data_IF_578581783405
#
_entry.id   IF_578581783405
#
_cell.length_a   1.000
_cell.length_b   1.000
_cell.length_c   1.000
_cell.angle_alpha   90.00
_cell.angle_beta   90.00
_cell.angle_gamma   90.00
#
_symmetry.space_group_name_H-M   'P 1'
#
loop_
_entity.id
_entity.type
_entity.pdbx_description
1 polymer ?
#
# COMPACT_ATOMS: atom_id res chain seq x y z
N UNK A 1 32.16 -7.40 -6.46
CA UNK A 1 31.85 -8.76 -5.61
C UNK A 1 31.28 -9.56 -6.00
N UNK A 2 31.45 -10.21 -7.00
CA UNK A 2 30.58 -11.67 -7.91
C UNK A 2 29.29 -11.98 -6.96
N UNK A 3 27.99 -11.55 -6.93
CA UNK A 3 26.79 -11.98 -6.91
C UNK A 3 26.54 -13.33 -7.92
N UNK A 4 27.24 -14.38 -8.02
CA UNK A 4 26.87 -15.55 -8.84
C UNK A 4 27.57 -16.29 -8.20
N UNK A 5 26.88 -17.50 -7.74
CA UNK A 5 27.88 -18.93 -6.91
C UNK A 5 26.91 -19.34 -6.03
N UNK A 6 25.54 -20.68 -6.35
CA UNK A 6 25.27 -21.44 -6.00
C UNK A 6 24.16 -20.85 -5.28
N UNK A 7 22.78 -20.12 -6.12
CA UNK A 7 21.69 -20.57 -5.58
C UNK A 7 20.92 -21.35 -5.55
N UNK A 8 20.20 -22.32 -4.41
CA UNK A 8 19.63 -23.42 -4.24
C UNK A 8 18.38 -22.86 -4.12
N UNK A 9 17.66 -21.84 -4.64
CA UNK A 9 16.15 -21.41 -5.26
C UNK A 9 16.28 -20.23 -5.90
N UNK A 10 15.53 -20.70 -7.38
CA UNK A 10 15.43 -19.65 -8.26
C UNK A 10 14.37 -18.69 -8.15
N UNK A 11 14.32 -18.11 -9.68
CA UNK A 11 13.01 -17.25 -9.45
C UNK A 11 11.75 -17.62 -9.39
N UNK A 12 11.73 -18.91 -10.22
CA UNK A 12 9.96 -19.74 -10.42
C UNK A 12 9.73 -19.85 -8.88
N UNK A 13 10.36 -20.09 -8.03
CA UNK A 13 10.57 -20.75 -6.79
C UNK A 13 9.89 -19.74 -5.52
N UNK A 14 10.92 -18.60 -5.85
CA UNK A 14 10.63 -17.58 -5.02
C UNK A 14 9.06 -16.96 -5.52
N UNK A 15 8.73 -16.87 -6.86
CA UNK A 15 7.64 -16.71 -7.21
C UNK A 15 6.22 -17.59 -6.54
N UNK A 16 6.52 -18.92 -7.01
CA UNK A 16 5.52 -19.93 -6.86
C UNK A 16 5.49 -19.59 -4.44
N UNK A 17 6.49 -19.59 -4.21
CA UNK A 17 6.55 -19.01 -2.50
C UNK A 17 5.42 -18.15 -2.00
N UNK A 18 5.42 -16.71 -2.77
CA UNK A 18 5.06 -15.51 -2.71
C UNK A 18 3.55 -16.08 -2.95
N UNK A 19 3.08 -16.68 -4.09
CA UNK A 19 1.77 -17.36 -4.21
C UNK A 19 1.24 -18.11 -3.23
N UNK A 20 2.02 -18.89 -2.34
CA UNK A 20 1.61 -19.58 -0.90
C UNK A 20 1.17 -18.76 -0.15
N UNK A 21 2.58 -17.92 0.10
CA UNK A 21 1.90 -16.48 0.96
C UNK A 21 0.68 -15.88 0.25
N UNK A 22 0.70 -15.21 -0.53
CA UNK A 22 -0.85 -14.64 -0.93
C UNK A 22 -2.42 -15.30 -0.92
N UNK A 23 -2.20 -17.12 -0.73
CA UNK A 23 -3.04 -17.53 -0.51
C UNK A 23 -3.45 -17.73 0.94
N UNK A 24 -2.37 -17.86 1.52
CA UNK A 24 -2.38 -18.41 3.43
C UNK A 24 -2.36 -16.67 4.01
N UNK A 25 -2.47 -15.86 3.35
CA UNK A 25 -3.21 -14.46 3.39
C UNK A 25 -4.56 -14.36 3.60
N UNK A 26 -5.13 -14.67 2.28
CA UNK A 26 -6.65 -14.47 1.82
C UNK A 26 -7.39 -15.75 1.99
N UNK A 27 -6.82 -17.07 1.76
CA UNK A 27 -7.96 -18.19 1.97
C UNK A 27 -8.46 -18.15 3.56
N UNK A 28 -7.92 -17.88 4.67
CA UNK A 28 -8.22 -18.29 5.93
C UNK A 28 -9.30 -16.85 6.01
N UNK A 29 -9.70 -15.50 5.09
CA UNK A 29 -10.68 -15.18 5.76
C UNK A 29 -12.38 -15.83 5.52
N UNK A 30 -12.11 -16.69 4.51
CA UNK A 30 -13.46 -17.53 4.57
C UNK A 30 -13.52 -18.93 5.22
N UNK A 31 -13.01 -19.16 6.03
CA UNK A 31 -13.03 -20.32 6.79
C UNK A 31 -13.69 -20.27 8.07
N UNK A 32 -14.27 -18.85 8.70
CA UNK A 32 -15.17 -18.83 9.66
C UNK A 32 -16.03 -17.77 9.53
N UNK A 33 -17.42 -17.66 9.74
CA UNK A 33 -18.67 -17.22 9.80
C UNK A 33 -18.38 -15.66 10.29
N UNK A 34 -17.44 -15.74 11.41
CA UNK A 34 -16.34 -14.16 11.71
C UNK A 34 -15.77 -13.30 10.50
N UNK A 35 -15.56 -13.99 10.11
CA UNK A 35 -14.63 -13.22 8.69
C UNK A 35 -14.91 -13.09 7.59
N UNK A 36 -15.56 -14.42 7.07
CA UNK A 36 -16.43 -14.60 5.49
C UNK A 36 -17.86 -13.34 5.30
N UNK A 37 -17.38 -12.91 3.94
CA UNK A 37 -18.81 -12.12 3.78
C UNK A 37 -20.01 -12.04 4.01
N UNK A 38 -20.57 -11.74 4.33
CA UNK A 38 -22.29 -11.63 4.46
C UNK A 38 -22.87 -11.16 4.09
N UNK A 39 -24.43 -11.11 3.21
CA UNK A 39 -25.56 -10.51 2.67
C UNK A 39 -26.13 -9.84 3.85
N UNK A 40 -26.07 -9.98 4.84
CA UNK A 40 -26.49 -9.68 6.18
C UNK A 40 -26.52 -9.17 7.30
N UNK A 41 -24.67 -9.02 7.21
CA UNK A 41 -23.59 -8.43 8.16
C UNK A 41 -22.81 -7.01 7.53
N UNK A 42 -22.19 -6.44 7.65
CA UNK A 42 -21.45 -5.36 7.07
C UNK A 42 -20.47 -5.88 7.56
N UNK A 43 -19.28 -5.47 6.34
CA UNK A 43 -17.64 -5.99 6.26
C UNK A 43 -17.14 -4.70 7.48
N UNK A 44 -18.02 -4.13 8.04
CA UNK A 44 -17.33 -2.65 8.84
C UNK A 44 -17.74 -2.88 10.01
N UNK A 45 -18.52 -3.95 10.46
CA UNK A 45 -18.81 -4.23 11.69
C UNK A 45 -17.50 -4.48 12.63
N UNK A 46 -17.07 -3.86 13.78
CA UNK A 46 -16.08 -3.91 14.67
C UNK A 46 -15.75 -5.41 14.58
N UNK A 47 -16.29 -6.24 15.13
CA UNK A 47 -16.42 -8.04 15.08
C UNK A 47 -15.79 -8.33 13.96
N UNK A 48 -16.48 -8.05 12.89
CA UNK A 48 -15.63 -8.89 11.70
C UNK A 48 -14.29 -7.93 11.30
N UNK A 49 -14.29 -7.03 11.77
CA UNK A 49 -13.05 -6.17 11.40
C UNK A 49 -11.93 -6.42 12.65
N UNK A 50 -12.29 -6.74 13.54
CA UNK A 50 -11.13 -7.56 14.67
C UNK A 50 -10.65 -9.28 13.93
N UNK A 51 -11.71 -9.56 13.90
CA UNK A 51 -11.64 -11.42 13.55
C UNK A 51 -10.95 -11.55 12.35
N UNK A 52 -11.39 -10.62 11.51
CA UNK A 52 -10.03 -10.52 9.83
C UNK A 52 -8.85 -10.22 10.36
N UNK A 53 -8.86 -9.10 11.37
CA UNK A 53 -7.47 -8.58 11.43
C UNK A 53 -6.39 -9.83 12.20
N UNK A 54 -7.16 -10.14 13.27
CA UNK A 54 -6.70 -11.30 14.20
C UNK A 54 -5.56 -12.61 12.96
N UNK A 55 -6.71 -13.13 12.15
CA UNK A 55 -6.44 -14.13 10.74
C UNK A 55 -4.88 -13.42 10.03
N UNK A 56 -5.32 -12.27 9.67
CA UNK A 56 -4.35 -11.77 8.61
C UNK A 56 -2.87 -11.73 9.10
N UNK A 57 -3.09 -11.43 10.50
CA UNK A 57 -1.78 -10.91 11.45
C UNK A 57 -1.19 -12.25 11.38
N UNK A 58 -1.92 -13.29 11.78
CA UNK A 58 -1.68 -15.17 11.93
C UNK A 58 -0.73 -15.45 10.91
N UNK A 59 -1.39 -15.07 10.03
CA UNK A 59 -1.27 -15.21 8.94
C UNK A 59 0.50 -15.08 8.03
N UNK A 60 0.18 -13.11 8.39
CA UNK A 60 1.88 -12.13 8.15
C UNK A 60 2.71 -12.72 9.04
N UNK A 61 2.67 -13.13 10.09
CA UNK A 61 3.55 -13.26 11.26
C UNK A 61 4.07 -14.79 10.62
N UNK A 62 3.50 -15.84 10.78
CA UNK A 62 4.03 -17.06 9.95
C UNK A 62 4.38 -17.03 8.71
N UNK A 63 4.26 -16.06 7.39
CA UNK A 63 4.90 -16.35 6.38
C UNK A 63 6.50 -15.50 6.64
N UNK A 64 6.38 -14.09 7.89
CA UNK A 64 7.34 -13.44 7.97
C UNK A 64 8.50 -14.53 8.80
N UNK A 65 7.73 -15.25 9.55
CA UNK A 65 9.14 -16.18 9.94
C UNK A 65 9.57 -17.12 9.34
N UNK A 66 8.72 -17.80 8.67
CA UNK A 66 9.22 -18.53 7.11
C UNK A 66 10.16 -18.08 6.56
N UNK A 67 10.39 -16.71 6.25
CA UNK A 67 11.25 -15.58 5.36
C UNK A 67 12.64 -15.71 6.34
N UNK A 68 11.96 -15.48 6.90
CA UNK A 68 13.39 -14.78 8.40
C UNK A 68 14.17 -16.71 8.47
N UNK A 69 13.18 -17.60 8.88
CA UNK A 69 14.01 -19.13 8.98
C UNK A 69 14.93 -19.01 7.44
N UNK A 70 14.69 -18.98 6.33
CA UNK A 70 14.77 -19.15 4.83
C UNK A 70 16.07 -18.33 4.94
N UNK A 71 16.02 -17.06 5.45
CA UNK A 71 16.77 -16.02 5.31
C UNK A 71 18.22 -16.19 6.29
N UNK A 72 17.79 -16.81 7.68
CA UNK A 72 19.24 -16.99 8.64
C UNK A 72 19.42 -18.20 9.04
N UNK A 73 18.93 -19.21 7.85
CA UNK A 73 19.20 -20.94 8.02
C UNK A 73 20.14 -20.24 7.30
N UNK A 74 21.39 -21.77 7.54
CA UNK A 74 22.93 -22.16 6.81
C UNK A 74 23.00 -22.54 5.36
N UNK A 75 22.43 -21.57 4.37
CA UNK A 75 21.98 -22.16 3.01
C UNK A 75 22.30 -21.10 2.19
N UNK A 76 22.07 -21.41 1.30
CA UNK A 76 22.40 -20.88 -0.47
C UNK A 76 21.68 -19.81 -0.64
N UNK A 77 20.69 -19.57 0.23
CA UNK A 77 19.85 -17.84 0.95
C UNK A 77 20.37 -17.37 1.67
N UNK A 78 20.81 -17.83 2.42
CA UNK A 78 21.40 -17.04 3.46
C UNK A 78 21.84 -15.87 3.45
N UNK A 79 21.66 -14.85 4.54
CA UNK A 79 22.51 -13.46 4.65
C UNK A 79 22.82 -13.05 5.81
N UNK A 80 23.72 -12.60 5.86
CA UNK A 80 24.23 -11.75 7.25
C UNK A 80 23.37 -11.26 8.00
N UNK A 81 22.39 -10.22 7.30
CA UNK A 81 21.68 -9.28 8.26
C UNK A 81 20.38 -9.67 7.96
N UNK A 82 19.73 -10.81 8.41
CA UNK A 82 18.40 -10.99 7.59
C UNK A 82 17.38 -9.64 7.67
N UNK A 83 17.62 -9.33 9.12
CA UNK A 83 16.11 -8.44 9.49
C UNK A 83 16.55 -7.05 8.85
N UNK A 84 17.68 -6.88 8.41
CA UNK A 84 18.19 -5.23 7.35
C UNK A 84 17.06 -5.94 6.40
N UNK A 85 17.76 -6.86 5.72
CA UNK A 85 17.16 -7.75 4.26
C UNK A 85 15.37 -7.77 4.24
N UNK A 86 15.10 -7.80 5.03
CA UNK A 86 13.53 -7.96 5.39
C UNK A 86 12.88 -6.31 5.74
N UNK A 87 13.93 -5.53 5.82
CA UNK A 87 13.50 -4.18 6.17
C UNK A 87 12.84 -3.94 7.72
N UNK A 88 13.10 -4.52 8.43
CA UNK A 88 12.78 -4.43 9.96
C UNK A 88 13.52 -3.69 10.84
N UNK A 89 15.50 -4.30 10.51
CA UNK A 89 16.52 -3.37 11.02
C UNK A 89 17.65 -2.76 10.60
N UNK A 90 17.60 -1.49 10.49
CA UNK A 90 17.30 -0.40 11.28
C UNK A 90 15.96 -0.23 10.43
N UNK A 91 15.30 0.69 11.48
CA UNK A 91 13.62 1.48 10.64
C UNK A 91 14.03 2.47 10.03
N UNK A 92 14.88 2.96 9.97
CA UNK A 92 15.25 4.16 8.34
C UNK A 92 14.45 5.43 8.73
N UNK A 93 14.27 5.89 10.18
CA UNK A 93 13.59 7.27 10.41
C UNK A 93 13.58 8.64 8.61
N UNK A 94 14.65 8.35 8.50
CA UNK A 94 15.61 9.47 7.57
C UNK A 94 14.85 9.16 6.25
N UNK A 95 14.99 7.73 5.96
CA UNK A 95 14.20 7.42 4.63
C UNK A 95 13.09 7.30 4.79
N UNK A 96 12.64 6.68 5.89
CA UNK A 96 10.90 7.08 6.05
C UNK A 96 10.43 8.04 5.71
N UNK A 97 10.85 10.20 6.34
CA UNK A 97 10.75 10.84 6.11
C UNK A 97 10.81 10.86 4.47
N UNK A 98 11.88 10.86 3.97
CA UNK A 98 12.10 10.98 2.66
C UNK A 98 11.45 10.82 1.67
N UNK A 99 10.70 8.96 1.68
CA UNK A 99 10.05 8.49 0.99
C UNK A 99 8.75 9.04 1.08
N UNK A 100 8.28 9.71 2.57
CA UNK A 100 6.83 10.09 2.75
C UNK A 100 7.08 11.56 1.89
N UNK A 101 7.80 12.38 1.44
CA UNK A 101 7.92 13.72 1.44
C UNK A 101 7.84 13.31 -0.15
N UNK A 102 8.51 12.30 -1.11
CA UNK A 102 8.60 12.09 -2.21
C UNK A 102 7.05 11.45 -2.40
N UNK A 103 6.41 11.14 -1.67
CA UNK A 103 5.21 10.68 -1.62
C UNK A 103 3.98 11.23 -1.19
N UNK A 104 4.72 12.70 -0.41
CA UNK A 104 3.74 13.98 -0.93
C UNK A 104 3.47 14.98 -1.59
N UNK A 105 4.87 14.87 -2.70
CA UNK A 105 5.05 15.43 -3.78
C UNK A 105 4.38 14.86 -4.86
N UNK A 106 4.16 13.47 -5.12
CA UNK A 106 3.33 13.11 -5.96
C UNK A 106 1.63 13.58 -6.28
N UNK A 107 1.65 13.51 -4.30
CA UNK A 107 0.15 13.84 -4.38
C UNK A 107 -0.13 15.41 -3.96
N UNK A 108 0.51 15.95 -4.61
CA UNK A 108 0.17 17.65 -4.05
C UNK A 108 -0.71 18.14 -4.27
N UNK A 109 -1.47 17.81 -5.36
CA UNK A 109 -3.19 18.19 -5.70
C UNK A 109 -4.17 17.69 -4.61
N UNK A 110 -4.11 16.15 -4.45
CA UNK A 110 -4.94 15.49 -3.37
C UNK A 110 -4.79 15.83 -2.10
N UNK A 111 -3.59 16.28 -1.23
CA UNK A 111 -3.10 16.89 -0.25
C UNK A 111 -3.76 18.19 -0.17
N UNK A 112 -3.49 19.28 -1.14
CA UNK A 112 -4.20 20.53 -0.96
C UNK A 112 -5.76 19.99 -1.22
N UNK A 113 -6.49 19.35 -2.00
CA UNK A 113 -7.61 19.16 -2.26
C UNK A 113 -7.98 18.91 -0.35
N UNK A 114 -7.82 18.12 0.35
CA UNK A 114 -7.69 17.36 1.48
C UNK A 114 -7.90 18.79 2.56
N UNK A 115 -6.53 19.20 2.50
CA UNK A 115 -6.21 19.77 3.70
C UNK A 115 -6.99 21.66 3.88
N UNK A 116 -6.89 21.91 2.68
CA UNK A 116 -7.78 23.40 2.31
C UNK A 116 -9.11 23.04 1.83
N UNK A 117 -9.06 22.00 0.66
CA UNK A 117 -10.66 22.44 -0.07
C UNK A 117 -11.68 21.70 1.45
N UNK A 118 -11.32 20.50 1.65
CA UNK A 118 -12.14 19.60 2.37
C UNK A 118 -12.14 20.11 3.93
N UNK A 119 -11.18 20.77 4.27
CA UNK A 119 -11.33 21.39 5.24
C UNK A 119 -10.45 20.63 6.65
N UNK A 120 -9.49 19.90 5.86
CA UNK A 120 -9.05 18.58 6.72
C UNK A 120 -8.18 19.23 7.89
N UNK A 121 -7.18 20.48 7.33
CA UNK A 121 -6.69 21.33 8.41
C UNK A 121 -7.01 21.48 9.50
N UNK A 122 -8.36 22.56 9.35
CA UNK A 122 -9.17 22.21 10.85
C UNK A 122 -9.53 21.66 11.45
N UNK A 123 -9.63 19.89 11.03
CA UNK A 123 -9.90 18.53 11.48
C UNK A 123 -8.49 18.41 11.94
N UNK A 124 -7.43 18.34 11.65
CA UNK A 124 -6.18 18.29 12.06
C UNK A 124 -5.90 19.18 13.75
N UNK A 125 -5.71 20.54 13.49
CA UNK A 125 -6.03 21.51 14.76
C UNK A 125 -6.66 21.04 15.94
N UNK A 126 -7.72 20.06 15.25
CA UNK A 126 -8.62 19.53 16.60
C UNK A 126 -7.95 18.33 16.92
N UNK A 127 -7.74 17.69 15.87
CA UNK A 127 -6.80 16.64 16.59
C UNK A 127 -7.97 15.13 15.99
N UNK A 128 -8.98 15.53 15.38
CA UNK A 128 -9.93 14.91 14.95
C UNK A 128 -9.56 13.36 14.36
N UNK A 129 -8.45 13.31 13.40
CA UNK A 129 -7.97 12.28 12.71
C UNK A 129 -7.66 11.42 14.08
N UNK A 130 -6.66 11.70 14.74
CA UNK A 130 -6.00 10.96 15.30
C UNK A 130 -7.15 10.91 16.57
N UNK A 131 -8.48 10.94 16.97
CA UNK A 131 -9.16 10.59 17.88
C UNK A 131 -10.14 9.47 17.35
N UNK A 132 -10.26 9.69 15.76
CA UNK A 132 -11.20 9.06 14.78
C UNK A 132 -10.53 7.47 14.56
N UNK A 133 -8.92 7.78 14.44
CA UNK A 133 -8.02 6.97 14.57
C UNK A 133 -7.98 5.47 16.02
N UNK A 134 -8.53 5.89 16.90
CA UNK A 134 -8.60 5.21 18.21
C UNK A 134 -9.90 4.77 18.39
N UNK A 135 -11.16 5.40 18.03
CA UNK A 135 -12.61 4.82 17.81
C UNK A 135 -12.72 4.45 16.84
N UNK A 136 -12.80 4.92 15.74
CA UNK A 136 -13.33 3.93 14.18
C UNK A 136 -12.45 2.77 14.15
N UNK A 137 -13.14 1.38 14.10
CA UNK A 137 -12.85 0.59 13.47
C UNK A 137 -12.25 0.65 12.06
N UNK A 138 -13.14 0.51 10.96
CA UNK A 138 -12.78 0.74 10.00
C UNK A 138 -11.91 1.92 9.56
N UNK A 139 -11.49 2.88 9.94
CA UNK A 139 -10.35 3.99 9.96
C UNK A 139 -9.41 3.23 10.47
N UNK A 140 -9.51 2.79 11.96
CA UNK A 140 -7.96 1.99 12.01
C UNK A 140 -7.31 0.61 11.56
N UNK A 141 -8.33 -0.02 10.67
CA UNK A 141 -8.24 -1.02 9.77
C UNK A 141 -7.56 -0.50 8.26
N UNK A 142 -7.97 0.46 7.96
CA UNK A 142 -7.75 1.23 6.82
C UNK A 142 -5.87 1.98 6.65
N UNK A 143 -6.07 2.75 8.18
CA UNK A 143 -4.48 3.51 8.35
C UNK A 143 -3.49 2.30 9.02
N UNK A 144 -3.87 1.58 9.40
CA UNK A 144 -3.27 0.70 10.99
C UNK A 144 -2.50 -0.44 10.48
N UNK A 145 -3.52 -1.38 10.92
CA UNK A 145 -3.86 -2.98 10.27
C UNK A 145 -3.44 -2.97 9.03
N UNK A 146 -3.96 -3.01 7.84
CA UNK A 146 -3.78 -2.91 6.49
C UNK A 146 -2.57 -2.97 5.95
N UNK A 147 -2.21 -1.65 5.74
CA UNK A 147 -0.97 -1.44 5.57
C UNK A 147 0.06 -2.00 6.17
N UNK A 148 0.39 -2.24 7.71
CA UNK A 148 1.41 -3.04 8.41
C UNK A 148 1.38 -4.92 7.97
N UNK A 149 -0.08 -5.43 7.92
CA UNK A 149 -0.14 -6.33 7.45
C UNK A 149 0.61 -7.08 5.95
N UNK A 150 0.18 -6.29 5.04
CA UNK A 150 -0.01 -5.90 3.66
C UNK A 150 1.82 -5.87 3.71
N UNK A 151 2.18 -4.72 3.77
CA UNK A 151 3.67 -4.58 3.73
C UNK A 151 4.67 -5.48 4.36
N UNK A 152 4.23 -5.63 5.85
CA UNK A 152 5.42 -6.76 6.13
C UNK A 152 4.64 -8.45 5.32
N UNK A 153 3.52 -8.63 4.49
CA UNK A 153 3.93 -10.06 3.84
C UNK A 153 4.37 -9.52 2.31
N UNK A 154 3.79 -8.55 2.09
CA UNK A 154 4.46 -8.31 0.27
C UNK A 154 5.10 -7.87 -0.02
N UNK A 155 6.11 -7.15 1.25
CA UNK A 155 7.42 -6.31 0.56
C UNK A 155 8.74 -6.79 1.88
N UNK A 156 8.24 -7.01 3.21
CA UNK A 156 9.21 -7.60 4.04
C UNK A 156 9.56 -8.97 4.48
N UNK A 157 8.56 -10.06 4.11
CA UNK A 157 8.77 -11.66 3.63
C UNK A 157 8.69 -11.93 2.23
N UNK A 158 7.74 -11.35 0.82
CA UNK A 158 7.71 -11.05 -0.23
C UNK A 158 9.06 -11.05 -1.29
N UNK A 159 9.31 -9.22 -1.05
CA UNK A 159 10.99 -9.02 -1.74
C UNK A 159 12.14 -9.55 -1.26
N UNK A 160 13.08 -9.74 -0.29
CA UNK A 160 13.73 -10.86 0.13
C UNK A 160 14.25 -12.24 -0.95
N UNK A 161 13.28 -13.06 -0.79
CA UNK A 161 12.75 -14.00 -1.89
C UNK A 161 13.33 -13.70 -2.63
N UNK A 162 12.71 -12.96 -3.42
CA UNK A 162 12.98 -12.57 -5.21
C UNK A 162 14.36 -12.56 -5.40
N UNK A 163 14.70 -11.35 -4.81
CA UNK A 163 16.22 -10.78 -4.56
C UNK A 163 17.17 -12.03 -4.31
N UNK A 164 16.59 -12.85 -3.34
CA UNK A 164 18.05 -13.85 -3.46
C UNK A 164 18.04 -14.69 -4.31
N UNK A 165 16.91 -15.13 -5.05
CA UNK A 165 16.77 -16.13 -5.50
C UNK A 165 17.23 -15.87 -6.64
N UNK A 166 18.28 -14.62 -7.25
CA UNK A 166 18.47 -14.01 -8.76
C UNK A 166 17.60 -13.60 -9.66
N UNK A 167 16.29 -13.06 -9.20
CA UNK A 167 15.52 -12.23 -9.92
C UNK A 167 16.05 -11.00 -10.28
N UNK A 168 15.63 -10.51 -11.56
CA UNK A 168 16.31 -9.06 -12.08
C UNK A 168 15.58 -8.38 -11.00
N UNK A 169 16.12 -6.79 -11.10
CA UNK A 169 15.76 -5.46 -10.67
C UNK A 169 14.01 -5.40 -11.09
N UNK A 170 13.68 -5.27 -12.28
CA UNK A 170 12.67 -5.28 -13.34
C UNK A 170 11.34 -6.00 -12.89
N UNK A 171 12.39 -7.77 -13.08
CA UNK A 171 11.35 -8.64 -12.13
C UNK A 171 10.59 -8.62 -10.99
N UNK A 172 12.00 -8.50 -9.86
CA UNK A 172 11.16 -8.16 -8.47
C UNK A 172 10.17 -6.69 -8.51
N UNK A 173 10.31 -5.42 -8.80
CA UNK A 173 9.30 -4.37 -8.82
C UNK A 173 7.79 -4.82 -9.57
N UNK A 174 7.73 -5.97 -10.79
CA UNK A 174 6.95 -6.00 -11.10
C UNK A 174 5.84 -7.39 -10.63
N UNK A 175 6.77 -8.37 -10.53
CA UNK A 175 5.88 -9.36 -9.75
C UNK A 175 5.06 -9.63 -8.58
N UNK A 176 6.04 -9.02 -7.29
CA UNK A 176 5.43 -9.24 -6.10
C UNK A 176 4.68 -8.52 -6.40
N UNK A 177 4.30 -7.17 -6.94
CA UNK A 177 3.07 -5.80 -6.91
C UNK A 177 2.13 -6.92 -7.70
N UNK A 178 2.68 -7.50 -8.59
CA UNK A 178 0.90 -8.25 -9.61
C UNK A 178 0.89 -9.46 -8.53
N UNK A 179 1.48 -9.85 -7.80
CA UNK A 179 1.03 -11.06 -6.44
C UNK A 179 0.23 -10.48 -5.32
N UNK A 180 0.20 -8.82 -5.40
CA UNK A 180 -0.12 -7.96 -4.16
C UNK A 180 -1.83 -7.72 -4.62
N UNK A 181 -1.55 -7.03 -5.93
CA UNK A 181 -2.87 -6.83 -6.82
C UNK A 181 -3.66 -7.81 -7.31
N UNK A 182 -3.08 -9.65 -7.47
CA UNK A 182 -3.76 -10.26 -7.44
C UNK A 182 -4.88 -10.84 -6.30
N UNK A 183 -3.99 -10.70 -4.97
CA UNK A 183 -4.63 -11.26 -3.84
C UNK A 183 -5.95 -10.42 -3.93
N UNK A 184 -6.05 -9.51 -4.10
CA UNK A 184 -7.24 -8.30 -4.10
C UNK A 184 -8.24 -9.09 -4.76
N UNK A 185 -8.21 -9.86 -6.13
CA UNK A 185 -9.11 -10.47 -6.39
C UNK A 185 -10.78 -10.86 -5.73
N UNK A 186 -10.24 -11.38 -4.49
CA UNK A 186 -11.03 -11.94 -3.61
C UNK A 186 -11.90 -10.53 -3.26
N UNK A 187 -11.96 -9.63 -3.05
CA UNK A 187 -12.58 -8.48 -2.92
C UNK A 187 -13.81 -8.54 -3.98
N UNK A 188 -13.96 -8.83 -5.39
CA UNK A 188 -14.59 -9.24 -6.59
C UNK A 188 -15.92 -10.19 -5.77
N UNK A 189 -15.66 -11.57 -4.95
CA UNK A 189 -16.57 -12.22 -4.79
C UNK A 189 -16.85 -11.79 -3.72
N UNK A 190 -16.46 -10.88 -2.66
CA UNK A 190 -17.20 -10.25 -1.06
C UNK A 190 -17.71 -9.27 -1.42
N UNK A 191 -17.64 -8.38 -3.07
CA UNK A 191 -18.61 -7.66 -3.74
C UNK A 191 -19.90 -8.29 -4.39
N UNK A 192 -19.77 -9.27 -4.61
CA UNK A 192 -20.97 -9.91 -5.16
C UNK A 192 -21.83 -10.70 -4.12
N UNK A 193 -20.85 -11.02 -3.27
CA UNK A 193 -21.82 -11.67 -2.34
C UNK A 193 -22.97 -10.18 -1.55
N UNK A 194 -21.91 -9.05 -1.38
CA UNK A 194 -22.61 -7.97 -1.02
C UNK A 194 -23.99 -7.32 -1.50
N UNK A 195 -23.56 -7.56 -2.38
CA UNK A 195 -24.33 -6.48 -3.62
C UNK A 195 -24.64 -7.40 -4.94
N UNK A 196 -25.71 -8.07 -4.38
CA UNK A 196 -26.06 -9.09 -5.61
C UNK A 196 -26.75 -8.34 -6.71
N UNK A 197 -27.45 -7.36 -6.88
CA UNK A 197 -27.91 -6.70 -7.55
C UNK A 197 -27.11 -5.52 -8.17
N UNK A 198 -25.86 -5.62 -8.44
CA UNK A 198 -24.94 -4.85 -9.20
C UNK A 198 -24.78 -5.31 -10.28
N UNK A 199 -25.07 -4.94 -11.79
CA UNK A 199 -24.58 -5.74 -12.44
C UNK A 199 -23.05 -6.30 -12.62
N UNK A 200 -22.67 -7.58 -13.37
CA UNK A 200 -21.71 -8.21 -13.35
C UNK A 200 -20.44 -7.38 -14.49
N UNK A 201 -20.71 -6.79 -15.52
CA UNK A 201 -19.61 -6.07 -16.32
C UNK A 201 -19.12 -4.33 -15.23
N UNK A 202 -20.02 -4.30 -14.31
CA UNK A 202 -19.54 -2.82 -13.14
C UNK A 202 -18.94 -3.85 -11.87
N UNK A 203 -19.06 -4.81 -11.97
CA UNK A 203 -18.30 -5.35 -10.89
C UNK A 203 -17.16 -6.03 -10.79
N UNK A 204 -16.80 -6.59 -12.52
CA UNK A 204 -15.54 -6.45 -13.42
C UNK A 204 -14.94 -5.79 -13.62
N UNK A 205 -15.55 -4.75 -13.36
CA UNK A 205 -14.93 -3.26 -14.09
C UNK A 205 -14.05 -2.52 -12.26
N UNK A 206 -14.69 -2.40 -11.63
CA UNK A 206 -14.47 -2.20 -10.34
C UNK A 206 -13.07 -2.98 -9.68
N UNK A 207 -13.20 -4.19 -9.99
CA UNK A 207 -12.04 -5.38 -9.52
C UNK A 207 -10.59 -5.57 -10.42
N UNK A 208 -10.87 -5.09 -11.95
CA UNK A 208 -10.09 -4.42 -12.73
C UNK A 208 -8.97 -3.62 -12.39
N UNK A 209 -10.37 -2.59 -11.95
CA UNK A 209 -9.49 -0.88 -11.79
C UNK A 209 -8.69 -1.50 -10.52
N UNK A 210 -9.04 -2.11 -9.11
CA UNK A 210 -8.72 -2.51 -8.02
C UNK A 210 -7.37 -3.07 -8.47
N UNK A 211 -7.30 -4.32 -9.07
CA UNK A 211 -6.13 -4.74 -9.23
C UNK A 211 -4.98 -4.13 -10.16
N UNK A 212 -5.60 -2.99 -11.26
CA UNK A 212 -4.51 -2.23 -11.77
C UNK A 212 -4.11 -0.64 -11.04
N UNK A 213 -4.59 -0.19 -9.77
CA UNK A 213 -4.30 0.76 -9.33
C UNK A 213 -3.38 0.01 -7.66
N UNK A 214 -3.96 -1.14 -7.26
CA UNK A 214 -3.04 -1.89 -6.61
C UNK A 214 -1.31 -2.25 -7.06
N UNK A 215 -1.58 -3.02 -8.31
CA UNK A 215 -0.51 -3.42 -8.82
C UNK A 215 0.47 -2.36 -8.74
N UNK A 216 0.40 -1.47 -9.63
CA UNK A 216 0.90 0.24 -9.66
C UNK A 216 1.64 0.44 -8.35
N UNK A 217 0.40 0.66 -7.36
CA UNK A 217 1.14 1.08 -5.84
C UNK A 217 2.05 0.09 -5.58
N UNK A 218 2.13 -0.93 -5.68
CA UNK A 218 2.51 -1.97 -4.75
C UNK A 218 4.44 -2.09 -5.79
N UNK A 219 4.29 -1.59 -6.78
CA UNK A 219 5.32 -1.38 -7.74
C UNK A 219 6.25 -0.03 -7.36
N UNK A 220 5.90 0.70 -6.95
CA UNK A 220 5.77 2.25 -6.15
C UNK A 220 6.89 1.49 -4.88
N UNK A 221 5.58 0.96 -4.26
CA UNK A 221 6.53 0.39 -2.72
C UNK A 221 6.95 -0.23 -2.75
N UNK A 222 7.49 -1.44 -3.83
CA UNK A 222 8.50 -2.05 -3.87
C UNK A 222 9.93 -1.44 -4.18
N UNK A 223 9.70 -0.31 -5.03
CA UNK A 223 10.72 0.11 -5.70
C UNK A 223 11.36 1.17 -4.53
N UNK A 224 10.19 1.90 -3.75
CA UNK A 224 10.84 2.62 -2.33
C UNK A 224 11.46 1.67 -1.39
N UNK A 225 10.92 0.25 -1.16
CA UNK A 225 11.71 -0.53 -0.18
C UNK A 225 13.01 -1.06 -0.52
N UNK A 226 13.05 -1.45 -1.87
CA UNK A 226 14.61 -1.52 -2.61
C UNK A 226 15.37 -0.44 -2.22
N UNK A 227 15.16 0.58 -2.48
CA UNK A 227 15.75 2.03 -2.57
C UNK A 227 16.01 2.47 -1.08
N UNK A 228 15.14 2.11 -0.01
CA UNK A 228 15.71 2.56 1.27
C UNK A 228 15.78 1.65 2.56
N UNK A 229 15.63 0.28 2.04
CA UNK A 229 15.49 -0.66 3.44
C UNK A 229 14.85 -0.78 4.28
N UNK A 230 13.64 -0.42 4.30
CA UNK A 230 12.87 0.02 4.98
C UNK A 230 11.64 -0.47 5.67
N UNK A 231 10.93 -0.97 6.11
CA UNK A 231 9.43 -1.23 5.81
C UNK A 231 9.00 -0.11 7.07
N UNK A 232 9.39 0.75 7.95
CA UNK A 232 8.71 1.92 8.11
C UNK A 232 8.09 2.27 7.00
N UNK A 233 9.18 2.88 5.73
CA UNK A 233 9.30 3.76 5.15
C UNK A 233 7.86 3.38 4.30
N UNK A 234 7.88 1.99 3.63
CA UNK A 234 6.50 1.75 3.32
C UNK A 234 5.24 1.49 3.31
N UNK A 235 5.24 1.15 4.70
CA UNK A 235 4.10 1.25 5.59
C UNK A 235 3.26 2.21 5.62
N UNK A 236 4.76 3.89 6.08
CA UNK A 236 3.76 5.07 6.32
C UNK A 236 3.15 6.01 5.31
N UNK A 237 3.85 5.19 3.94
CA UNK A 237 3.72 5.45 2.50
C UNK A 237 2.32 5.19 2.25
N UNK A 238 2.30 3.60 2.46
CA UNK A 238 1.20 3.06 2.38
C UNK A 238 -0.39 3.80 3.29
N UNK A 239 0.73 4.03 4.34
CA UNK A 239 -0.73 4.73 5.16
C UNK A 239 -1.50 6.21 4.49
N UNK A 240 -0.06 6.84 4.14
CA UNK A 240 -0.45 8.10 3.23
C UNK A 240 -1.50 8.20 2.03
N UNK A 241 -0.94 6.74 1.22
CA UNK A 241 -1.62 6.80 -0.05
C UNK A 241 -3.39 6.22 0.05
N UNK A 242 -3.50 5.26 1.44
CA UNK A 242 -5.06 4.98 1.78
C UNK A 242 -5.86 6.41 2.48
N UNK A 243 -4.78 7.41 3.12
CA UNK A 243 -5.49 8.82 3.32
C UNK A 243 -5.71 9.66 2.54
N UNK A 244 -5.26 9.50 1.15
CA UNK A 244 -5.46 10.28 0.04
C UNK A 244 -6.31 9.72 -1.00
N UNK A 245 -6.42 8.45 -1.42
CA UNK A 245 -7.01 8.22 -2.19
C UNK A 245 -6.71 7.93 -4.01
N UNK A 246 -7.64 7.94 -4.46
CA UNK A 246 -6.72 8.33 -6.41
C UNK A 246 -7.52 9.60 -6.31
N UNK A 247 -6.05 10.22 -7.35
CA UNK A 247 -6.56 11.85 -7.40
C UNK A 247 -7.91 12.13 -8.31
N UNK A 248 -8.58 13.34 -7.84
CA UNK A 248 -9.34 13.82 -9.08
C UNK A 248 -8.55 14.17 -10.67
N UNK A 249 -8.99 13.13 -11.29
CA UNK A 249 -8.36 13.57 -12.83
C UNK A 249 -9.62 14.70 -13.70
N UNK A 250 -11.07 14.71 -13.18
CA UNK A 250 -11.26 15.67 -13.56
C UNK A 250 -12.79 16.23 -12.67
N UNK A 251 -13.16 17.05 -13.61
CA UNK A 251 -14.49 17.68 -12.62
C UNK A 251 -13.87 19.12 -11.43
N UNK A 252 -14.73 19.80 -11.20
CA UNK A 252 -14.92 21.02 -10.44
C UNK A 252 -14.50 21.01 -9.10
N UNK A 253 -14.05 21.60 -8.02
CA UNK A 253 -13.57 21.42 -6.59
C UNK A 253 -15.07 22.22 -5.90
N UNK A 254 -14.96 21.89 -4.71
CA UNK A 254 -16.48 22.42 -4.04
C UNK A 254 -15.73 22.69 -2.64
N UNK A 255 -14.82 24.12 -2.89
CA UNK A 255 -14.02 24.54 -1.29
C UNK A 255 -15.29 24.55 -0.39
N UNK A 256 -15.37 23.93 1.05
CA UNK A 256 -16.18 23.69 2.02
C UNK A 256 -16.91 24.99 2.89
N UNK A 257 -16.33 26.06 2.52
CA UNK A 257 -16.64 27.76 2.40
C UNK A 257 -17.77 27.98 1.61
N UNK A 258 -17.75 27.68 0.39
CA UNK A 258 -18.28 28.36 -0.87
C UNK A 258 -20.02 27.84 -0.33
N UNK A 259 -20.63 28.90 -0.73
CA UNK A 259 -22.67 28.06 -0.72
C UNK A 259 -22.23 27.17 -2.01
N UNK A 260 -23.25 26.10 -1.04
CA UNK A 260 -23.63 25.46 -2.39
C UNK A 260 -24.19 25.69 -3.64
N UNK A 261 -24.00 25.39 -5.18
CA UNK A 261 -25.11 26.18 -6.16
C UNK A 261 -24.64 27.49 -6.23
N UNK A 262 -24.41 28.47 -5.49
CA UNK A 262 -24.21 29.73 -5.55
C UNK A 262 -23.70 30.14 -7.06
N UNK A 263 -23.80 30.79 -7.98
CA UNK A 263 -23.51 30.99 -9.08
C UNK A 263 -22.70 32.22 -9.06
N UNK A 264 -22.76 32.88 -8.24
CA UNK A 264 -21.73 34.17 -7.94
C UNK A 264 -20.36 33.37 -7.54
N UNK A 265 -20.45 31.97 -7.09
CA UNK A 265 -19.42 31.84 -6.94
C UNK A 265 -18.05 30.79 -7.45
N UNK A 266 -19.09 30.47 -8.94
CA UNK A 266 -18.26 29.90 -9.95
C UNK A 266 -16.92 30.45 -10.58
N UNK A 267 -16.59 31.50 -10.43
CA UNK A 267 -15.39 32.17 -10.82
C UNK A 267 -14.33 31.59 -9.90
N UNK A 268 -14.44 31.68 -8.43
CA UNK A 268 -14.13 31.30 -7.22
C UNK A 268 -13.62 29.82 -7.08
N UNK A 269 -14.64 28.91 -7.16
CA UNK A 269 -14.15 27.65 -7.45
C UNK A 269 -13.58 26.87 -8.41
N UNK A 270 -13.76 27.85 -10.29
CA UNK A 270 -12.72 27.75 -11.31
C UNK A 270 -10.91 27.53 -10.58
N UNK A 271 -10.93 29.18 -9.81
CA UNK A 271 -9.64 29.25 -9.80
C UNK A 271 -9.03 28.54 -9.07
N UNK A 272 -9.61 27.72 -8.06
CA UNK A 272 -9.16 26.83 -7.10
C UNK A 272 -9.01 25.53 -7.49
N UNK A 273 -9.95 24.67 -8.22
CA UNK A 273 -10.06 23.85 -9.44
C UNK A 273 -8.59 24.01 -10.10
N UNK A 274 -8.36 25.47 -10.61
CA UNK A 274 -7.16 25.41 -11.92
C UNK A 274 -5.58 25.10 -10.58
N UNK A 275 -5.80 25.99 -9.36
CA UNK A 275 -4.50 25.84 -8.50
C UNK A 275 -4.34 24.00 -8.15
N UNK A 276 -5.13 23.48 -8.12
CA UNK A 276 -5.37 22.08 -8.11
C UNK A 276 -4.54 21.16 -8.91
N UNK A 277 -5.19 21.51 -10.31
CA UNK A 277 -4.67 20.94 -11.43
C UNK A 277 -3.39 20.81 -11.63
N UNK A 278 -3.05 22.51 -11.15
CA UNK A 278 -1.49 22.67 -11.45
C UNK A 278 -0.32 22.17 -10.47
N UNK A 279 -1.21 22.04 -8.97
CA UNK A 279 -0.29 21.27 -8.17
C UNK A 279 -0.71 19.45 -8.72
N UNK A 280 -1.59 19.28 -9.45
CA UNK A 280 -1.32 17.86 -9.90
C UNK A 280 -0.39 17.33 -11.05
N UNK A 281 -0.31 18.44 -11.61
CA UNK A 281 0.94 18.15 -12.69
C UNK A 281 2.14 18.66 -12.14
N UNK A 282 2.21 19.37 -11.35
CA UNK A 282 3.69 20.02 -10.61
C UNK A 282 4.06 19.34 -9.75
N UNK A 283 3.35 18.69 -8.60
CA UNK A 283 3.38 17.56 -7.86
C UNK A 283 4.17 16.09 -8.77
N UNK A 284 3.43 15.77 -9.98
CA UNK A 284 3.89 14.67 -11.06
C UNK A 284 5.55 15.18 -11.39
N UNK A 285 6.04 16.09 -11.57
CA UNK A 285 6.99 17.06 -12.80
C UNK A 285 8.12 16.52 -10.99
N UNK A 286 7.74 17.19 -10.06
CA UNK A 286 8.79 17.66 -9.08
C UNK A 286 9.27 15.68 -8.18
N UNK A 287 8.39 15.20 -8.15
CA UNK A 287 8.43 13.55 -7.75
C UNK A 287 9.41 13.20 -8.78
N UNK A 288 9.02 13.25 -10.16
CA UNK A 288 9.73 12.43 -10.87
C UNK A 288 11.03 12.83 -10.89
N UNK A 289 11.60 14.52 -10.84
CA UNK A 289 12.76 15.22 -10.50
C UNK A 289 13.48 14.56 -9.68
N UNK A 290 12.80 14.33 -8.02
CA UNK A 290 13.30 13.75 -7.07
C UNK A 290 13.62 12.29 -6.64
N UNK A 291 13.01 11.53 -7.61
CA UNK A 291 12.85 9.76 -7.28
C UNK A 291 14.06 9.33 -6.87
N UNK A 292 15.12 9.68 -7.20
CA UNK A 292 16.35 8.70 -6.80
C UNK A 292 17.38 9.71 -5.61
N UNK A 293 16.77 10.66 -5.58
CA UNK A 293 17.72 11.77 -4.95
C UNK A 293 16.79 11.92 -3.01
N UNK A 294 15.91 11.63 -3.27
CA UNK A 294 15.43 11.39 -1.85
C UNK A 294 15.31 10.09 -1.41
N UNK A 295 15.26 9.24 -2.38
CA UNK A 295 15.78 7.75 -1.61
C UNK A 295 17.07 6.93 -1.49
N UNK A 296 17.84 8.11 -1.86
CA UNK A 296 19.06 7.96 -1.39
C UNK A 296 19.76 7.10 -0.13
N UNK A 297 20.00 6.06 -0.01
CA UNK A 297 20.62 5.49 1.38
C UNK A 297 21.68 4.95 1.04
N UNK A 298 22.63 4.43 2.24
CA UNK A 298 23.28 3.09 2.51
C UNK A 298 22.80 1.98 3.14
N UNK A 299 21.06 1.76 3.35
CA UNK A 299 20.86 0.57 3.72
C UNK A 299 19.60 0.29 2.31
N UNK A 300 19.89 0.59 0.95
CA UNK A 300 19.73 0.05 -0.27
C UNK A 300 19.72 -1.33 -0.01
N UNK A 301 19.10 -1.80 -0.88
CA UNK A 301 18.77 -3.56 -1.02
C UNK A 301 19.60 -3.69 -2.31
N UNK A 302 19.22 -2.88 -3.25
CA UNK A 302 19.27 -3.14 -4.48
C UNK A 302 20.09 -1.45 -5.11
N UNK A 303 21.03 -2.03 -6.19
CA UNK A 303 21.79 -0.41 -7.02
C UNK A 303 20.91 -0.40 -7.96
N UNK A 304 20.00 0.53 -8.08
CA UNK A 304 19.64 1.03 -9.24
C UNK A 304 20.55 2.19 -10.07
#
# INVERSE_FOLDING_TARGET
>A
MSILSSAGFAPPQAVALLVVYCLVYVIPLYFSAATRPSPTRSRDAPEAIRARIFVVSLSTAACSLVTLYLLSSHGAIAVEKPLHFMGYWPPGFVDAAGALWLTALLFAGPLYESLVIDGAAHQWLRLQPLRDLWTDWPTWRNMVAGPITEECLFRSAGVPLLLRSGASLTGTIFMSPLIFGLAHLHHFYEFRVTHPRTPLPVAIARSLLQLSYTSLFGAYATFLFLRTGSLLAVVLVHTFCNCMGLPRLWGQLDPHWLPEGDPSSASSRKMWTVVYYVLLVGGLVTWWQNLYSLTETAMALAKF
#
